data_IF_984438237873
#
_entry.id   IF_984438237873
#
_cell.length_a   1.000
_cell.length_b   1.000
_cell.length_c   1.000
_cell.angle_alpha   90.00
_cell.angle_beta   90.00
_cell.angle_gamma   90.00
#
_symmetry.space_group_name_H-M   'P 1'
#
loop_
_entity.id
_entity.type
_entity.pdbx_description
1 polymer ?
#
# COMPACT_ATOMS: atom_id res chain seq x y z
N UNK A 1 -66.59 -29.33 -18.44
CA UNK A 1 -67.81 -29.74 -17.74
C UNK A 1 -67.68 -29.89 -16.12
N UNK A 2 -67.76 -28.22 -15.95
CA UNK A 2 -68.46 -27.51 -15.57
C UNK A 2 -69.70 -27.85 -14.87
N UNK A 3 -69.85 -27.75 -13.26
CA UNK A 3 -71.08 -27.50 -12.16
C UNK A 3 -71.83 -28.55 -12.01
N UNK A 4 -71.44 -28.63 -10.77
CA UNK A 4 -72.79 -28.07 -9.98
C UNK A 4 -72.32 -28.04 -8.10
N UNK A 5 -72.60 -27.25 -7.56
CA UNK A 5 -73.52 -26.47 -6.19
C UNK A 5 -72.60 -27.16 -5.07
N UNK A 6 -71.74 -26.61 -4.45
CA UNK A 6 -71.95 -24.95 -4.05
C UNK A 6 -73.23 -24.77 -2.92
N UNK A 7 -73.60 -24.94 -1.94
CA UNK A 7 -74.55 -24.62 0.04
C UNK A 7 -73.79 -25.04 0.78
N UNK A 8 -72.88 -23.86 1.54
CA UNK A 8 -73.39 -24.06 2.99
C UNK A 8 -72.74 -23.08 3.60
N UNK A 9 -72.80 -21.91 3.07
CA UNK A 9 -72.45 -20.66 4.12
C UNK A 9 -72.68 -20.61 5.51
N UNK A 10 -72.11 -20.19 6.20
CA UNK A 10 -72.35 -19.30 6.95
C UNK A 10 -70.83 -18.60 7.54
N UNK A 11 -70.14 -17.48 7.38
CA UNK A 11 -70.46 -15.68 7.92
C UNK A 11 -69.94 -15.83 9.12
N UNK A 12 -69.16 -15.56 9.70
CA UNK A 12 -69.09 -14.69 10.62
C UNK A 12 -67.40 -13.41 9.97
N UNK A 13 -68.26 -12.02 9.83
CA UNK A 13 -67.04 -10.93 9.83
C UNK A 13 -66.25 -10.49 10.81
N UNK A 14 -65.27 -9.96 11.22
CA UNK A 14 -64.96 -9.24 12.14
C UNK A 14 -63.99 -8.52 11.64
N UNK A 15 -64.11 -7.07 10.57
CA UNK A 15 -63.62 -6.11 10.80
C UNK A 15 -61.86 -5.67 11.27
N UNK A 16 -60.98 -5.31 10.04
CA UNK A 16 -60.26 -4.72 10.31
C UNK A 16 -60.28 -2.84 10.35
N UNK A 17 -59.20 -2.61 11.43
CA UNK A 17 -58.92 -1.30 10.46
C UNK A 17 -57.23 -1.60 10.69
N UNK A 18 -57.01 -1.18 9.69
CA UNK A 18 -55.78 -0.20 8.78
C UNK A 18 -55.27 0.76 10.19
N UNK A 19 -54.22 0.94 11.19
CA UNK A 19 -53.27 1.62 11.35
C UNK A 19 -51.81 1.62 10.36
N UNK A 20 -51.86 2.76 10.18
CA UNK A 20 -50.76 3.67 9.12
C UNK A 20 -49.19 3.66 10.53
N UNK A 21 -47.91 3.39 9.78
CA UNK A 21 -47.01 4.31 10.45
C UNK A 21 -46.31 3.98 11.96
N UNK A 22 -45.38 3.29 11.81
CA UNK A 22 -44.49 3.85 13.30
C UNK A 22 -42.73 3.00 12.59
N UNK A 23 -42.20 3.68 12.19
CA UNK A 23 -40.75 3.90 11.71
C UNK A 23 -39.74 3.78 13.24
N UNK A 24 -38.75 2.85 13.56
CA UNK A 24 -37.99 2.83 13.99
C UNK A 24 -37.81 1.04 14.39
N UNK A 25 -36.57 0.39 13.83
CA UNK A 25 -35.13 1.12 13.98
C UNK A 25 -34.79 0.27 12.75
N UNK A 26 -33.73 1.08 11.88
CA UNK A 26 -32.57 -0.16 10.96
C UNK A 26 -31.66 -0.44 12.21
N UNK A 27 -31.07 -1.88 12.29
CA UNK A 27 -30.47 -2.31 12.83
C UNK A 27 -28.96 -1.80 12.39
N UNK A 28 -28.03 -1.26 13.78
CA UNK A 28 -27.12 -0.71 13.93
C UNK A 28 -25.56 -1.86 12.62
N UNK A 29 -25.83 -1.54 11.99
CA UNK A 29 -24.36 -2.05 11.09
C UNK A 29 -23.29 -1.41 12.32
N UNK A 30 -22.52 -2.07 12.36
CA UNK A 30 -21.66 -1.07 13.68
C UNK A 30 -20.62 -0.09 12.47
N UNK A 31 -20.51 0.52 11.90
CA UNK A 31 -19.85 2.53 11.36
C UNK A 31 -18.38 1.62 12.02
N UNK A 32 -17.99 0.89 11.26
CA UNK A 32 -16.26 0.74 11.26
C UNK A 32 -15.62 1.70 10.47
N UNK A 33 -15.63 2.46 12.20
CA UNK A 33 -14.24 3.82 11.55
C UNK A 33 -13.12 3.51 10.38
N UNK A 34 -13.37 4.92 9.50
CA UNK A 34 -11.95 4.70 8.08
C UNK A 34 -10.63 5.12 9.23
N UNK A 35 -10.15 3.55 9.85
CA UNK A 35 -8.12 3.43 9.57
C UNK A 35 -8.12 2.04 9.62
N UNK A 36 -8.71 0.85 9.96
CA UNK A 36 -8.59 0.32 10.00
C UNK A 36 -7.45 -0.83 8.59
N UNK A 37 -6.19 -1.05 8.68
CA UNK A 37 -5.39 -1.49 8.26
C UNK A 37 -5.83 -2.91 7.60
N UNK A 38 -5.74 -3.33 6.48
CA UNK A 38 -6.19 -4.67 5.73
C UNK A 38 -5.39 -5.32 7.13
N UNK A 39 -7.12 -6.07 7.79
CA UNK A 39 -6.54 -7.64 8.89
C UNK A 39 -6.65 -8.52 8.04
N UNK A 40 -5.60 -9.71 8.94
CA UNK A 40 -4.95 -10.89 8.16
C UNK A 40 -6.49 -11.48 7.48
N UNK A 41 -7.10 -11.91 8.22
CA UNK A 41 -8.90 -12.55 7.59
C UNK A 41 -9.12 -11.51 6.72
N UNK A 42 -9.11 -10.44 6.63
CA UNK A 42 -9.58 -9.54 4.98
C UNK A 42 -8.49 -9.91 4.40
N UNK A 43 -7.20 -9.96 4.09
CA UNK A 43 -6.39 -10.22 3.12
C UNK A 43 -6.13 -11.51 2.80
N UNK A 44 -6.55 -12.92 3.36
CA UNK A 44 -6.83 -13.89 3.15
C UNK A 44 -8.11 -14.20 2.48
N UNK A 45 -9.90 -13.52 2.66
CA UNK A 45 -10.60 -13.53 1.96
C UNK A 45 -10.59 -12.13 0.43
N UNK A 46 -9.45 -11.66 0.86
CA UNK A 46 -9.22 -11.03 -0.16
C UNK A 46 -8.40 -12.33 -1.63
N UNK A 47 -7.52 -12.96 -1.11
CA UNK A 47 -6.59 -13.59 -1.84
C UNK A 47 -7.59 -15.21 -2.26
N UNK A 48 -8.66 -15.66 -1.76
CA UNK A 48 -9.24 -16.60 -2.37
C UNK A 48 -10.40 -15.63 -3.37
N UNK A 49 -10.72 -14.39 -2.99
CA UNK A 49 -11.64 -13.67 -4.23
C UNK A 49 -11.04 -13.87 -5.42
N UNK A 50 -9.25 -13.10 -5.27
CA UNK A 50 -8.95 -13.33 -6.94
C UNK A 50 -8.29 -14.57 -7.41
N UNK A 51 -8.16 -15.53 -6.17
CA UNK A 51 -8.31 -17.15 -6.84
C UNK A 51 -10.07 -17.59 -7.60
N UNK A 52 -10.76 -17.31 -7.22
CA UNK A 52 -11.95 -17.55 -7.10
C UNK A 52 -11.85 -16.74 -8.81
N UNK A 53 -11.81 -15.28 -9.22
CA UNK A 53 -12.29 -15.10 -10.34
C UNK A 53 -10.88 -15.04 -11.19
N UNK A 54 -9.44 -15.42 -10.94
CA UNK A 54 -8.26 -15.94 -11.61
C UNK A 54 -8.51 -18.06 -12.15
N UNK A 55 -8.68 -18.33 -11.04
CA UNK A 55 -8.92 -20.11 -11.33
C UNK A 55 -10.56 -20.81 -11.08
N UNK A 56 -11.66 -19.56 -11.54
CA UNK A 56 -12.95 -20.27 -11.77
C UNK A 56 -12.97 -21.75 -11.37
N UNK A 57 -13.17 -22.62 -12.39
CA UNK A 57 -13.48 -23.91 -12.48
C UNK A 57 -12.94 -24.59 -11.80
N UNK A 58 -11.54 -24.45 -11.87
CA UNK A 58 -10.33 -25.28 -10.67
C UNK A 58 -11.19 -24.95 -9.03
N UNK A 59 -11.44 -23.89 -8.91
CA UNK A 59 -11.92 -23.30 -7.67
C UNK A 59 -12.58 -23.52 -6.89
N UNK A 60 -14.13 -23.81 -7.75
CA UNK A 60 -15.68 -24.32 -7.48
C UNK A 60 -15.34 -25.88 -7.41
N UNK A 61 -14.30 -26.47 -8.02
CA UNK A 61 -14.20 -27.72 -7.72
C UNK A 61 -13.39 -28.33 -6.35
N UNK A 62 -12.26 -27.18 -6.17
CA UNK A 62 -11.45 -27.31 -4.51
C UNK A 62 -12.21 -27.18 -3.67
N UNK A 63 -13.19 -26.03 -3.88
CA UNK A 63 -14.07 -25.44 -2.72
C UNK A 63 -15.56 -25.77 -3.40
N UNK A 64 -16.66 -27.37 -3.78
CA UNK A 64 -17.76 -26.94 -3.75
C UNK A 64 -18.90 -26.34 -2.47
N UNK A 65 -18.32 -27.00 -1.09
CA UNK A 65 -19.17 -26.38 -0.19
C UNK A 65 -18.74 -25.70 0.47
N UNK A 66 -19.28 -24.41 1.10
CA UNK A 66 -19.20 -23.12 2.17
C UNK A 66 -18.44 -23.67 3.48
N UNK A 67 -18.74 -24.50 3.75
CA UNK A 67 -17.78 -25.53 5.05
C UNK A 67 -16.57 -25.74 4.88
N UNK A 68 -16.40 -26.70 3.66
CA UNK A 68 -14.80 -26.62 3.27
C UNK A 68 -14.05 -25.64 2.47
N UNK A 69 -15.00 -23.99 2.07
CA UNK A 69 -14.06 -23.08 1.46
C UNK A 69 -13.76 -22.06 3.72
N UNK A 70 -14.53 -22.06 4.24
CA UNK A 70 -14.11 -21.73 5.73
C UNK A 70 -12.92 -22.39 6.17
N UNK A 71 -13.31 -23.84 6.39
CA UNK A 71 -11.73 -24.47 7.04
C UNK A 71 -10.72 -24.34 6.00
N UNK A 72 -10.81 -24.10 4.92
CA UNK A 72 -9.58 -23.70 4.02
C UNK A 72 -8.98 -22.56 4.44
N UNK A 73 -9.74 -21.50 4.24
CA UNK A 73 -9.58 -19.95 5.30
C UNK A 73 -9.04 -20.02 6.06
N UNK A 74 -9.40 -21.28 7.21
CA UNK A 74 -9.19 -20.83 8.77
C UNK A 74 -7.67 -20.90 8.65
N UNK A 75 -7.22 -22.52 8.24
CA UNK A 75 -6.12 -23.27 7.83
C UNK A 75 -4.85 -22.20 7.13
N UNK A 76 -5.25 -21.75 5.94
CA UNK A 76 -4.39 -20.71 5.23
C UNK A 76 -4.17 -19.72 6.58
N UNK A 77 -5.41 -19.47 6.94
CA UNK A 77 -4.61 -17.80 8.32
C UNK A 77 -3.72 -18.55 9.53
N UNK A 78 -3.90 -19.67 10.38
CA UNK A 78 -3.15 -19.98 10.85
C UNK A 78 -1.45 -20.12 10.01
N UNK A 79 -1.69 -20.61 8.80
CA UNK A 79 0.01 -20.81 8.37
C UNK A 79 0.63 -19.72 8.13
N UNK A 80 -0.19 -18.30 7.46
CA UNK A 80 0.49 -17.30 7.32
C UNK A 80 0.74 -16.22 8.20
N UNK A 81 -0.39 -16.92 9.83
CA UNK A 81 -0.07 -15.45 10.92
C UNK A 81 1.23 -15.26 10.94
N UNK A 82 2.37 -15.40 10.15
CA UNK A 82 3.43 -14.83 10.59
C UNK A 82 4.26 -13.85 9.57
N UNK A 83 2.91 -13.68 8.19
CA UNK A 83 3.64 -12.52 7.47
C UNK A 83 2.22 -11.64 7.81
N UNK A 84 2.57 -10.36 6.92
CA UNK A 84 1.70 -8.98 7.11
C UNK A 84 0.87 -9.43 5.88
N UNK A 85 -0.73 -8.59 6.31
CA UNK A 85 -2.03 -8.86 5.17
C UNK A 85 -1.10 -8.10 3.66
N UNK A 86 -0.40 -7.21 3.68
CA UNK A 86 -0.16 -6.66 2.48
C UNK A 86 0.77 -7.66 1.72
N UNK A 87 1.71 -8.56 2.33
CA UNK A 87 2.70 -9.28 2.05
C UNK A 87 1.42 -10.67 1.50
N UNK A 88 1.23 -10.91 2.22
CA UNK A 88 -0.09 -12.14 1.90
C UNK A 88 -0.78 -11.90 0.06
N UNK A 89 -1.35 -10.93 0.16
CA UNK A 89 -2.23 -10.17 -0.79
C UNK A 89 -1.12 -10.47 -2.11
N UNK A 90 0.30 -9.60 -2.29
CA UNK A 90 1.52 -9.32 -3.29
C UNK A 90 1.86 -10.46 -3.31
N UNK A 91 2.01 -11.33 -2.78
CA UNK A 91 2.44 -13.05 -3.22
C UNK A 91 1.41 -13.59 -3.98
N UNK A 92 0.20 -13.38 -2.78
CA UNK A 92 -1.19 -14.14 -4.20
C UNK A 92 -0.91 -13.26 -5.49
N UNK A 93 -1.08 -12.27 -5.48
CA UNK A 93 -1.33 -11.61 -6.95
C UNK A 93 0.67 -11.89 -8.13
N UNK A 94 1.34 -12.25 -7.12
CA UNK A 94 2.38 -13.00 -7.78
C UNK A 94 2.65 -14.02 -8.39
N UNK A 95 2.00 -15.22 -7.87
CA UNK A 95 1.39 -16.07 -7.79
C UNK A 95 0.35 -16.38 -8.70
N UNK A 96 -0.75 -15.77 -9.14
CA UNK A 96 -1.41 -15.56 -10.35
C UNK A 96 -0.66 -14.91 -11.12
N UNK A 97 0.32 -14.27 -11.51
CA UNK A 97 0.62 -14.17 -12.82
C UNK A 97 1.64 -15.41 -13.01
N UNK A 98 2.33 -16.20 -11.98
CA UNK A 98 3.24 -16.94 -12.66
C UNK A 98 2.81 -18.03 -12.57
N UNK A 99 1.76 -18.82 -12.84
CA UNK A 99 0.98 -20.02 -12.23
C UNK A 99 -0.39 -19.81 -13.08
N UNK A 100 -0.59 -21.15 -14.03
CA UNK A 100 -1.73 -21.45 -14.59
C UNK A 100 -2.95 -21.80 -14.24
N UNK A 101 -2.30 -22.92 -13.01
CA UNK A 101 -3.58 -23.66 -11.94
C UNK A 101 -3.73 -23.19 -10.65
N UNK A 102 -4.59 -23.39 -9.86
CA UNK A 102 -4.85 -22.66 -8.83
C UNK A 102 -3.79 -22.85 -7.78
N UNK A 103 -3.36 -22.23 -7.24
CA UNK A 103 -1.99 -22.43 -6.23
C UNK A 103 -1.94 -23.42 -4.93
N UNK A 104 -1.32 -23.97 -4.35
CA UNK A 104 -1.11 -24.52 -3.58
C UNK A 104 -0.83 -23.58 -2.17
N UNK A 105 -1.29 -23.86 -1.24
CA UNK A 105 -0.20 -23.05 0.22
C UNK A 105 1.06 -22.73 0.04
N UNK A 106 1.31 -23.98 -0.45
CA UNK A 106 3.28 -24.45 -0.37
C UNK A 106 3.75 -23.08 -1.44
N UNK A 107 2.59 -22.46 -2.48
CA UNK A 107 3.34 -21.44 -3.92
C UNK A 107 3.11 -20.52 -3.27
N UNK A 108 2.40 -19.97 -1.97
CA UNK A 108 1.83 -18.65 -1.44
C UNK A 108 2.79 -18.32 -0.75
N UNK A 109 3.98 -19.73 0.77
CA UNK A 109 4.69 -19.37 1.35
C UNK A 109 5.96 -19.77 0.64
N UNK A 110 6.41 -19.93 -0.38
CA UNK A 110 7.42 -19.39 -1.18
C UNK A 110 7.35 -18.30 -1.68
N UNK A 111 6.43 -17.68 -2.09
CA UNK A 111 6.20 -16.46 -2.78
C UNK A 111 6.23 -15.43 -1.53
N UNK A 112 5.63 -15.34 -0.42
CA UNK A 112 5.77 -14.41 0.55
C UNK A 112 7.35 -14.87 1.28
N UNK A 113 8.27 -15.18 1.10
CA UNK A 113 9.57 -15.52 1.75
C UNK A 113 10.31 -14.65 0.74
N UNK A 114 9.99 -14.63 -0.70
CA UNK A 114 10.57 -13.62 -1.57
C UNK A 114 10.39 -12.39 -1.30
N UNK A 115 9.87 -12.07 -0.42
CA UNK A 115 8.73 -10.70 0.05
C UNK A 115 10.10 -9.38 -0.31
N UNK A 116 11.51 -9.52 -0.33
CA UNK A 116 11.97 -7.87 -0.91
C UNK A 116 11.96 -8.13 -2.58
N UNK A 117 11.58 -8.93 -3.08
CA UNK A 117 11.81 -8.81 -4.55
C UNK A 117 10.32 -8.40 -5.37
N UNK A 118 9.25 -8.85 -4.03
CA UNK A 118 7.89 -8.55 -4.26
C UNK A 118 7.45 -7.28 -4.23
N UNK A 119 7.91 -6.17 -3.53
CA UNK A 119 7.93 -4.93 -3.19
C UNK A 119 9.47 -3.87 -4.01
N UNK A 120 9.81 -4.22 -5.11
CA UNK A 120 10.78 -4.06 -5.77
C UNK A 120 12.52 -3.68 -4.61
N UNK A 121 11.99 -4.31 -3.34
CA UNK A 121 13.35 -3.45 -2.56
C UNK A 121 14.46 -4.15 -3.21
N UNK A 122 15.49 -3.91 -3.25
CA UNK A 122 17.20 -4.46 -3.75
C UNK A 122 17.61 -4.80 -2.89
N UNK A 123 18.47 -5.83 -3.18
CA UNK A 123 19.66 -6.41 -2.30
C UNK A 123 20.30 -5.37 -1.42
N UNK A 124 20.48 -5.74 -0.14
CA UNK A 124 21.29 -4.67 0.49
C UNK A 124 22.36 -4.41 -0.01
N UNK A 125 23.09 -5.36 -0.58
CA UNK A 125 24.30 -5.16 -1.31
C UNK A 125 23.73 -3.97 -2.65
N UNK A 126 23.09 -4.34 -3.51
CA UNK A 126 22.64 -3.06 -4.53
C UNK A 126 22.51 -1.92 -4.17
N UNK A 127 21.89 -1.67 -2.81
CA UNK A 127 21.06 -0.51 -2.34
C UNK A 127 22.27 0.08 -1.51
N UNK A 128 23.23 -0.63 -1.09
CA UNK A 128 24.26 0.10 -0.19
C UNK A 128 25.17 0.74 -1.66
N UNK A 129 25.30 0.02 -2.46
CA UNK A 129 26.08 0.35 -3.73
C UNK A 129 25.35 1.99 -4.50
N UNK A 130 24.06 1.58 -4.56
CA UNK A 130 23.33 2.54 -4.75
C UNK A 130 23.50 4.26 -4.12
N UNK A 131 23.53 4.08 -2.85
CA UNK A 131 23.46 4.65 -2.02
C UNK A 131 25.32 5.68 -2.08
N UNK A 132 26.06 4.88 -1.93
CA UNK A 132 27.13 5.17 -1.84
C UNK A 132 27.42 5.92 -3.42
N UNK A 133 26.89 5.49 -4.64
CA UNK A 133 26.96 6.34 -5.80
C UNK A 133 26.58 7.34 -6.23
N UNK A 134 25.14 7.92 -5.72
CA UNK A 134 24.07 8.50 -5.78
C UNK A 134 25.10 9.95 -5.54
N UNK A 135 24.99 10.82 -6.53
CA UNK A 135 25.46 12.07 -6.58
C UNK A 135 24.81 13.91 -5.61
N UNK A 136 25.18 14.58 -5.24
CA UNK A 136 24.19 15.48 -4.18
C UNK A 136 23.76 16.34 -5.55
N UNK A 137 22.47 16.91 -5.61
CA UNK A 137 21.84 16.36 -4.46
C UNK A 137 20.92 14.76 -4.38
N UNK A 138 21.14 14.48 -3.26
CA UNK A 138 20.16 13.08 -3.01
C UNK A 138 19.04 13.08 -3.03
N UNK A 139 18.15 14.17 -2.42
CA UNK A 139 16.85 13.86 -3.15
C UNK A 139 16.28 14.28 -3.95
N UNK A 140 16.77 14.37 -5.20
CA UNK A 140 16.16 14.59 -6.66
C UNK A 140 16.89 13.55 -7.40
N UNK A 141 17.66 12.42 -6.75
CA UNK A 141 18.19 11.16 -7.29
C UNK A 141 16.76 10.21 -7.60
N UNK A 142 16.91 9.72 -9.11
CA UNK A 142 16.09 8.35 -9.53
C UNK A 142 16.26 7.12 -8.17
N UNK A 143 16.52 7.16 -7.02
CA UNK A 143 16.37 5.56 -6.43
C UNK A 143 15.49 4.47 -6.88
N UNK A 144 16.12 3.34 -6.87
CA UNK A 144 15.31 2.23 -7.24
C UNK A 144 14.35 1.79 -6.40
N UNK A 145 14.53 2.25 -4.95
CA UNK A 145 13.32 2.09 -3.82
C UNK A 145 13.52 3.30 -2.90
N UNK A 146 12.54 4.09 -2.76
CA UNK A 146 12.87 5.13 -1.09
C UNK A 146 13.48 4.73 -0.02
N UNK A 147 13.32 3.33 0.39
CA UNK A 147 13.93 2.99 1.31
C UNK A 147 15.53 2.79 1.52
N UNK A 148 15.97 2.74 0.33
CA UNK A 148 17.55 3.22 -0.09
C UNK A 148 17.79 4.49 0.28
N UNK A 149 17.05 5.44 -0.03
CA UNK A 149 17.11 6.91 0.45
C UNK A 149 17.29 6.87 2.09
N UNK A 150 16.10 6.75 2.42
CA UNK A 150 15.92 6.43 4.07
C UNK A 150 17.41 5.79 4.85
N UNK A 151 17.34 4.61 3.87
CA UNK A 151 18.32 4.03 4.87
C UNK A 151 19.81 4.44 4.92
N UNK A 152 19.96 5.35 3.59
CA UNK A 152 21.80 5.90 3.48
C UNK A 152 21.37 7.25 4.58
N UNK A 153 20.17 8.05 4.55
CA UNK A 153 20.07 8.90 5.39
C UNK A 153 20.09 9.01 6.68
N UNK A 154 19.34 7.59 7.60
CA UNK A 154 19.75 7.26 8.98
C UNK A 154 21.55 6.56 9.26
N UNK A 155 21.64 5.91 8.05
CA UNK A 155 23.21 5.93 8.00
C UNK A 155 23.99 6.91 7.96
N UNK A 156 23.81 7.96 7.47
CA UNK A 156 24.61 8.85 7.30
C UNK A 156 25.20 9.25 5.84
N UNK A 157 24.90 10.15 5.07
CA UNK A 157 25.46 10.43 3.49
C UNK A 157 27.08 10.30 4.12
N UNK A 158 27.38 11.06 4.69
CA UNK A 158 28.81 11.49 5.20
C UNK A 158 29.42 10.37 5.42
N UNK A 159 29.10 9.43 6.60
CA UNK A 159 29.41 8.14 6.61
C UNK A 159 29.98 7.30 6.21
N UNK A 160 28.65 7.39 4.83
CA UNK A 160 28.65 6.53 3.47
C UNK A 160 29.36 6.55 2.34
N UNK A 161 29.82 8.12 2.72
CA UNK A 161 30.85 8.64 1.40
C UNK A 161 32.65 8.76 1.83
N UNK A 162 32.72 8.50 3.56
CA UNK A 162 34.30 8.64 3.66
C UNK A 162 34.49 7.81 4.22
N UNK A 163 33.53 6.82 4.79
CA UNK A 163 34.27 5.50 5.88
C UNK A 163 34.22 4.28 4.60
N UNK A 164 35.14 3.26 4.84
CA UNK A 164 35.60 1.82 4.23
C UNK A 164 33.78 1.37 4.45
N UNK A 165 34.07 0.58 3.36
CA UNK A 165 32.90 -0.46 3.44
C UNK A 165 32.79 -1.09 4.60
N UNK A 166 34.09 -2.03 5.21
CA UNK A 166 33.83 -2.70 6.32
C UNK A 166 33.19 -2.38 7.81
N UNK A 167 33.60 -0.33 7.54
CA UNK A 167 32.48 0.34 8.41
C UNK A 167 30.99 0.66 8.54
N UNK A 168 31.02 1.21 7.21
CA UNK A 168 29.89 1.28 6.75
C UNK A 168 28.60 0.64 6.56
N UNK A 169 28.71 -0.71 5.64
CA UNK A 169 27.81 -1.16 4.94
C UNK A 169 27.23 -2.33 6.26
N UNK A 170 27.92 -2.40 7.33
CA UNK A 170 27.03 -3.43 8.34
C UNK A 170 26.09 -2.11 8.85
N UNK A 171 26.22 -0.69 9.24
CA UNK A 171 25.59 0.25 9.67
C UNK A 171 24.41 0.20 8.91
N UNK A 172 24.62 0.84 7.33
CA UNK A 172 23.76 1.06 6.65
C UNK A 172 22.75 -0.27 6.56
N UNK A 173 23.56 -1.61 6.42
CA UNK A 173 22.64 -2.77 5.89
C UNK A 173 21.62 -2.83 7.82
N UNK A 174 21.82 -2.71 8.54
CA UNK A 174 20.92 -2.64 10.09
C UNK A 174 19.79 -1.40 9.20
N UNK A 175 19.91 -0.54 9.11
CA UNK A 175 19.12 0.72 9.09
C UNK A 175 18.17 0.64 7.67
N UNK A 176 18.70 0.03 6.96
CA UNK A 176 18.07 -1.03 5.19
C UNK A 176 17.00 -2.41 5.97
N UNK A 177 17.48 -3.25 6.54
CA UNK A 177 16.77 -4.06 7.08
C UNK A 177 15.23 -3.96 7.52
N UNK A 178 15.37 -2.90 8.72
CA UNK A 178 14.81 -1.90 9.20
C UNK A 178 13.32 -1.22 8.90
N UNK A 179 13.71 -0.88 7.46
CA UNK A 179 12.91 -0.25 6.78
C UNK A 179 12.07 -1.07 5.56
N UNK A 180 13.08 -2.49 5.33
CA UNK A 180 12.22 -3.64 4.39
C UNK A 180 11.27 -3.79 4.84
N UNK A 181 11.46 -4.41 6.45
CA UNK A 181 10.34 -4.78 7.67
C UNK A 181 9.07 -4.14 7.59
N UNK A 182 9.38 -2.15 7.48
CA UNK A 182 8.45 -1.82 7.80
C UNK A 182 7.88 -1.22 6.00
N UNK A 183 8.37 -1.17 4.97
CA UNK A 183 7.96 -1.31 4.02
C UNK A 183 7.03 -2.68 3.65
N UNK A 184 7.20 -3.93 3.72
CA UNK A 184 6.72 -5.45 4.02
C UNK A 184 5.67 -4.66 4.56
N UNK A 185 5.15 -4.05 6.12
CA UNK A 185 4.48 -4.04 6.88
C UNK A 185 3.07 -3.02 6.28
N UNK A 186 3.68 -2.54 5.53
CA UNK A 186 2.64 -1.29 4.11
C UNK A 186 3.09 -0.16 4.85
N UNK A 187 4.56 0.14 5.27
CA UNK A 187 4.43 1.79 5.57
C UNK A 187 4.69 2.29 4.21
N UNK A 188 4.33 2.98 3.91
CA UNK A 188 5.29 3.90 2.92
C UNK A 188 5.99 5.17 3.36
N UNK A 189 6.87 5.07 2.19
CA UNK A 189 7.79 6.44 2.40
C UNK A 189 7.53 7.25 1.42
N UNK A 190 7.45 8.71 1.54
CA UNK A 190 7.60 9.48 0.64
C UNK A 190 8.84 10.14 0.61
N UNK A 191 9.49 10.76 -0.05
CA UNK A 191 10.41 11.22 -0.36
C UNK A 191 10.13 13.20 -0.56
N UNK A 192 9.90 13.90 0.64
CA UNK A 192 9.56 15.18 0.56
C UNK A 192 10.52 15.88 -0.11
N UNK A 193 10.21 16.05 -1.47
CA UNK A 193 11.18 17.28 -2.89
C UNK A 193 10.85 18.79 -2.04
N UNK A 194 11.55 19.61 -1.15
CA UNK A 194 11.30 20.76 -1.16
C UNK A 194 10.68 21.44 -2.44
N UNK A 195 9.96 22.52 -2.27
CA UNK A 195 9.52 23.38 -3.48
C UNK A 195 10.53 23.77 -3.87
N UNK A 196 11.27 23.94 -5.49
CA UNK A 196 11.97 24.79 -5.72
C UNK A 196 11.76 25.82 -5.57
N UNK A 197 12.97 26.45 -4.68
CA UNK A 197 13.05 28.34 -4.04
C UNK A 197 12.61 28.72 -5.39
N UNK A 198 11.48 29.82 -4.89
CA UNK A 198 11.61 30.26 -6.34
C UNK A 198 12.52 31.42 -6.57
N UNK A 199 12.82 31.28 -8.36
CA UNK A 199 13.80 31.30 -9.22
C UNK A 199 14.45 33.06 -8.66
N UNK A 200 15.44 33.33 -7.69
CA UNK A 200 15.63 34.50 -7.39
C UNK A 200 15.94 35.25 -8.97
N UNK A 201 15.61 35.62 -9.54
CA UNK A 201 15.46 36.23 -10.48
C UNK A 201 16.61 37.54 -10.08
N UNK A 202 17.22 37.26 -10.65
CA UNK A 202 18.36 38.64 -10.45
C UNK A 202 18.01 39.54 -11.78
N UNK A 203 17.36 40.61 -11.80
CA UNK A 203 16.89 41.11 -12.42
C UNK A 203 18.29 42.25 -12.35
N UNK A 204 19.13 41.57 -13.51
CA UNK A 204 20.14 43.02 -13.57
C UNK A 204 19.91 44.01 -14.16
N UNK A 205 20.23 44.79 -13.10
CA UNK A 205 19.97 46.09 -13.70
C UNK A 205 20.31 46.71 -14.97
N UNK A 206 19.28 47.40 -15.33
CA UNK A 206 19.98 48.02 -16.79
C UNK A 206 20.73 48.69 -16.83
N UNK A 207 21.66 48.84 -17.36
CA UNK A 207 23.05 49.73 -17.78
C UNK A 207 22.76 51.05 -17.25
N UNK A 208 21.76 51.44 -17.44
CA UNK A 208 21.32 53.04 -17.62
C UNK A 208 20.77 53.29 -16.12
N UNK A 209 20.44 52.34 -15.72
CA UNK A 209 19.55 52.82 -13.97
C UNK A 209 20.92 52.07 -13.45
N UNK A 210 22.30 51.20 -13.72
CA UNK A 210 23.24 51.26 -12.78
C UNK A 210 24.07 52.30 -12.97
N UNK A 211 24.53 53.21 -14.21
CA UNK A 211 24.70 54.65 -13.99
C UNK A 211 24.36 55.65 -13.49
N UNK A 212 23.01 55.84 -13.02
CA UNK A 212 22.07 56.79 -12.52
C UNK A 212 22.55 56.37 -11.17
N UNK A 213 22.52 55.14 -10.31
CA UNK A 213 22.70 54.66 -9.34
C UNK A 213 24.11 55.04 -9.12
N UNK A 214 25.36 54.44 -9.96
CA UNK A 214 26.60 54.92 -9.76
C UNK A 214 26.91 56.43 -9.47
N UNK A 215 26.12 57.80 -10.89
CA UNK A 215 26.58 58.98 -10.62
C UNK A 215 25.72 59.52 -9.31
N UNK A 216 24.25 59.01 -8.60
CA UNK A 216 23.64 59.19 -7.41
C UNK A 216 24.90 59.14 -5.94
N UNK A 217 25.42 57.59 -5.93
CA UNK A 217 26.28 57.63 -5.04
C UNK A 217 27.87 58.66 -5.19
N UNK A 218 28.32 58.70 -6.06
CA UNK A 218 29.42 59.68 -6.67
C UNK A 218 28.48 60.89 -5.72
N UNK A 219 27.97 61.21 -6.41
CA UNK A 219 27.16 62.61 -6.01
C UNK A 219 27.34 62.94 -4.02
N UNK A 220 26.58 62.00 -3.54
CA UNK A 220 26.18 61.95 -1.97
C UNK A 220 27.88 60.97 -1.42
N UNK A 221 28.40 61.15 -2.02
CA UNK A 221 30.21 61.24 -1.60
C UNK A 221 31.23 62.18 -1.69
N UNK A 222 30.41 62.89 -2.52
CA UNK A 222 31.45 64.56 -2.64
C UNK A 222 32.60 64.58 -3.44
N UNK A 223 32.37 62.99 -4.68
CA UNK A 223 33.69 62.60 -5.42
C UNK A 223 33.10 63.11 -6.71
#
# INVERSE_FOLDING_TARGET
MLDLANKELKNDSSASPTVAGLNKQPEQQPDFDEKQGIDQVDAINQVFAEFEFAYHNQYHKAFADAESLAIAKKYWLSILENYSPTQIVQAAKFVIRSQDYLPSIAAILRACEQGTDLFGLPSARQAYLEACSAPSPKRKYQWSHEAVYFAGKYAGWFLLANEPEATAYPVFTYHYTKLCRQVISGEQFDIEQPEALPEKIEKKLDKEETHARIARMKKDLGL
#
